data_IF_263666699258
#
_entry.id   IF_263666699258
#
_cell.length_a   1.000
_cell.length_b   1.000
_cell.length_c   1.000
_cell.angle_alpha   90.00
_cell.angle_beta   90.00
_cell.angle_gamma   90.00
#
_symmetry.space_group_name_H-M   'P 1'
#
loop_
_entity.id
_entity.type
_entity.pdbx_description
1 polymer ?
#
# COMPACT_ATOMS: atom_id res chain seq x y z
N UNK A 1 -34.77 15.52 3.53
CA UNK A 1 -34.59 15.07 5.00
C UNK A 1 -33.53 14.86 5.09
N UNK A 2 -32.70 15.52 5.23
CA UNK A 2 -31.20 15.40 5.32
C UNK A 2 -30.54 14.23 6.31
N UNK A 3 -31.10 14.22 7.56
CA UNK A 3 -30.96 13.24 8.76
C UNK A 3 -31.78 11.64 7.87
N UNK A 4 -32.48 11.55 7.16
CA UNK A 4 -32.47 9.81 6.62
C UNK A 4 -31.48 9.78 5.33
N UNK A 5 -30.56 11.25 4.81
CA UNK A 5 -29.70 10.64 4.01
C UNK A 5 -28.31 10.33 4.63
N UNK A 6 -28.26 10.75 5.40
CA UNK A 6 -27.10 10.86 6.11
C UNK A 6 -26.95 9.52 7.04
N UNK A 7 -28.60 8.78 7.30
CA UNK A 7 -28.04 7.59 8.04
C UNK A 7 -28.19 6.54 6.97
N UNK A 8 -28.96 6.84 5.91
CA UNK A 8 -28.47 6.03 4.54
C UNK A 8 -27.28 5.73 4.17
N UNK A 9 -26.48 7.08 4.33
CA UNK A 9 -24.76 6.93 4.07
C UNK A 9 -24.40 6.39 4.74
N UNK A 10 -23.94 6.18 5.76
CA UNK A 10 -23.86 6.09 7.27
C UNK A 10 -24.06 4.24 7.21
N UNK A 11 -25.50 3.74 6.68
CA UNK A 11 -25.79 2.18 6.78
C UNK A 11 -24.82 1.77 5.49
N UNK A 12 -25.24 2.43 4.40
CA UNK A 12 -24.90 1.99 2.77
C UNK A 12 -23.19 1.41 2.95
N UNK A 13 -22.02 2.57 3.35
CA UNK A 13 -21.05 2.15 3.84
C UNK A 13 -20.76 1.05 4.19
N UNK A 14 -21.11 0.84 4.98
CA UNK A 14 -20.91 -0.76 6.21
C UNK A 14 -21.73 -2.08 5.44
N UNK A 15 -22.61 -1.86 4.56
CA UNK A 15 -23.61 -2.86 4.01
C UNK A 15 -22.81 -3.64 2.31
N UNK A 16 -21.95 -2.63 1.71
CA UNK A 16 -21.04 -2.88 0.33
C UNK A 16 -19.53 -3.61 0.71
N UNK A 17 -19.63 -4.13 1.56
CA UNK A 17 -17.93 -5.06 1.68
C UNK A 17 -18.35 -6.40 0.72
N UNK A 18 -18.96 -6.65 0.20
CA UNK A 18 -18.56 -8.00 -0.80
C UNK A 18 -16.80 -7.82 -0.97
N UNK A 19 -16.12 -9.11 -0.69
CA UNK A 19 -14.47 -8.73 -0.45
C UNK A 19 -14.11 -9.89 -1.70
N UNK A 20 -15.43 -10.68 -2.08
CA UNK A 20 -15.71 -11.28 -3.45
C UNK A 20 -15.35 -11.22 -4.50
N UNK A 21 -15.39 -9.71 -4.88
CA UNK A 21 -15.35 -9.70 -6.21
C UNK A 21 -13.79 -9.71 -6.59
N UNK A 22 -13.69 -9.51 -8.10
CA UNK A 22 -12.35 -9.10 -8.60
C UNK A 22 -11.82 -7.63 -8.61
N UNK A 23 -11.33 -7.91 -7.59
CA UNK A 23 -10.86 -6.42 -6.80
C UNK A 23 -9.76 -6.61 -5.72
N UNK A 24 -8.85 -5.65 -5.64
CA UNK A 24 -7.70 -5.68 -4.43
C UNK A 24 -8.45 -4.97 -3.48
N UNK A 25 -8.65 -5.70 -2.09
CA UNK A 25 -9.45 -5.35 -0.84
C UNK A 25 -8.44 -4.50 -0.36
N UNK A 26 -8.16 -3.45 0.42
CA UNK A 26 -7.74 -2.47 0.92
C UNK A 26 -8.05 -2.33 2.48
N UNK A 27 -7.34 -2.66 3.19
CA UNK A 27 -7.74 -2.64 4.93
C UNK A 27 -7.36 -2.49 5.82
N UNK A 28 -7.03 -1.76 7.07
CA UNK A 28 -6.33 -1.77 8.32
C UNK A 28 -6.05 -3.45 8.73
N UNK A 29 -5.06 -3.39 9.75
CA UNK A 29 -5.09 -5.00 9.75
C UNK A 29 -5.80 -5.44 10.54
N UNK A 30 -6.77 -4.71 11.84
CA UNK A 30 -7.55 -4.75 12.99
C UNK A 30 -8.75 -5.20 11.66
N UNK A 31 -9.28 -4.40 10.74
CA UNK A 31 -10.34 -5.46 10.07
C UNK A 31 -10.38 -6.39 9.31
N UNK A 32 -8.86 -6.77 9.49
CA UNK A 32 -8.36 -8.35 8.83
C UNK A 32 -9.06 -9.26 9.68
N UNK A 33 -9.14 -9.15 10.75
CA UNK A 33 -9.63 -10.20 11.48
C UNK A 33 -11.05 -11.35 11.22
N UNK A 34 -10.69 -12.37 10.98
CA UNK A 34 -11.53 -13.23 10.16
C UNK A 34 -11.94 -13.33 9.01
N UNK A 35 -10.63 -12.69 8.34
CA UNK A 35 -10.96 -13.08 6.75
C UNK A 35 -9.26 -13.55 6.75
N UNK A 36 -9.46 -13.95 5.35
CA UNK A 36 -8.25 -14.56 4.73
C UNK A 36 -8.01 -15.01 3.56
N UNK A 37 -6.69 -14.46 3.14
CA UNK A 37 -6.73 -14.21 1.33
C UNK A 37 -5.49 -15.14 1.15
N UNK A 38 -5.63 -15.25 -0.26
CA UNK A 38 -4.30 -16.37 -1.30
C UNK A 38 -2.63 -15.45 -1.00
N UNK A 39 -2.93 -14.23 -0.96
CA UNK A 39 -2.09 -13.47 -0.88
C UNK A 39 -2.35 -12.09 -0.08
N UNK A 40 -1.23 -11.67 0.98
CA UNK A 40 -1.57 -10.46 1.71
C UNK A 40 -0.26 -9.42 1.69
N UNK A 41 -0.65 -8.10 1.04
CA UNK A 41 0.18 -7.28 1.26
C UNK A 41 0.32 -6.57 2.57
N UNK A 42 1.64 -6.54 3.27
CA UNK A 42 1.99 -5.73 4.88
C UNK A 42 2.63 -4.65 4.29
N UNK A 43 2.48 -3.57 3.91
CA UNK A 43 3.45 -2.59 3.51
C UNK A 43 3.16 -1.74 5.25
N UNK A 44 4.64 -1.12 5.50
CA UNK A 44 4.43 0.34 6.56
C UNK A 44 5.05 -0.59 7.85
N UNK A 45 5.58 -1.65 7.61
CA UNK A 45 6.66 -2.29 8.86
C UNK A 45 7.56 -1.72 8.97
N UNK A 46 7.30 -0.90 9.86
CA UNK A 46 8.83 0.50 10.14
C UNK A 46 8.69 0.87 11.48
N UNK A 47 9.25 0.99 12.35
CA UNK A 47 9.45 1.36 13.39
C UNK A 47 8.70 2.88 13.87
N UNK A 48 7.71 2.92 14.88
CA UNK A 48 7.22 4.12 15.03
C UNK A 48 5.96 4.11 14.61
N UNK A 49 5.86 3.33 13.43
CA UNK A 49 4.53 3.39 12.67
C UNK A 49 3.84 1.98 13.07
N UNK A 50 4.30 0.55 12.86
CA UNK A 50 4.42 -0.46 13.25
C UNK A 50 5.70 -1.48 13.30
N UNK A 51 5.48 -1.29 15.30
CA UNK A 51 4.66 -0.80 16.23
C UNK A 51 4.19 0.49 16.65
N UNK A 52 2.70 0.70 16.59
CA UNK A 52 2.82 2.00 17.21
C UNK A 52 2.90 2.67 17.64
N UNK A 53 3.92 4.07 17.75
CA UNK A 53 4.99 4.35 19.03
C UNK A 53 4.15 5.30 20.20
N UNK A 54 2.95 5.25 20.14
CA UNK A 54 2.00 5.52 21.22
C UNK A 54 1.41 4.84 21.48
N UNK A 55 1.04 3.61 21.35
CA UNK A 55 0.75 2.35 21.97
C UNK A 55 1.83 1.79 22.97
N UNK A 56 3.05 2.08 22.40
CA UNK A 56 3.89 1.46 23.55
C UNK A 56 4.50 2.53 24.43
N UNK A 57 3.65 3.99 24.39
CA UNK A 57 4.30 5.11 25.41
C UNK A 57 3.32 5.13 26.06
N UNK A 58 1.68 4.63 25.83
CA UNK A 58 0.64 4.47 27.12
C UNK A 58 0.69 3.27 27.63
N UNK A 59 0.42 2.19 27.14
CA UNK A 59 1.10 0.85 27.74
C UNK A 59 2.35 0.00 28.11
N UNK A 60 3.69 0.89 27.51
CA UNK A 60 4.67 0.21 27.90
C UNK A 60 4.41 -1.10 26.54
N UNK A 61 5.32 -2.14 27.59
CA UNK A 61 5.58 -3.65 27.51
C UNK A 61 4.11 -4.18 26.93
N UNK A 62 2.54 -3.97 27.41
CA UNK A 62 1.76 -4.44 27.22
C UNK A 62 0.89 -4.06 26.09
N UNK A 63 1.51 -3.06 25.56
CA UNK A 63 1.29 -2.30 24.31
C UNK A 63 1.96 -2.68 23.62
N UNK A 64 3.45 -3.27 23.35
CA UNK A 64 4.25 -3.51 22.56
C UNK A 64 3.35 -5.19 21.90
N UNK A 65 3.03 -5.74 23.16
CA UNK A 65 2.13 -7.25 23.24
C UNK A 65 1.37 -7.20 22.31
N UNK A 66 0.16 -6.27 22.04
CA UNK A 66 -0.33 -6.12 21.94
C UNK A 66 -0.40 -5.54 20.09
N UNK A 67 0.54 -4.98 19.98
CA UNK A 67 0.86 -5.12 18.65
C UNK A 67 1.39 -6.26 17.88
N UNK A 68 2.40 -7.01 18.68
CA UNK A 68 3.11 -8.56 18.26
C UNK A 68 1.58 -9.08 18.09
N UNK A 69 0.40 -9.08 18.92
CA UNK A 69 -0.78 -9.97 18.31
C UNK A 69 -0.99 -9.57 16.75
N UNK A 70 -1.20 -7.89 16.61
CA UNK A 70 -2.10 -7.30 15.84
C UNK A 70 -1.03 -8.08 14.78
N UNK A 71 0.14 -8.39 14.59
CA UNK A 71 1.35 -8.67 13.33
C UNK A 71 1.26 -10.08 12.98
N UNK A 72 0.84 -10.92 14.17
CA UNK A 72 1.07 -12.42 14.15
C UNK A 72 -0.64 -12.41 13.27
N UNK A 73 -1.85 -11.90 13.76
CA UNK A 73 -2.95 -11.97 12.87
C UNK A 73 -3.14 -11.28 11.77
N UNK A 74 -2.37 -10.55 11.15
CA UNK A 74 -2.02 -9.88 10.01
C UNK A 74 -1.41 -10.93 9.20
N UNK A 75 0.04 -11.37 9.42
CA UNK A 75 0.65 -12.48 8.53
C UNK A 75 -0.07 -13.84 8.47
N UNK A 76 -0.84 -14.16 9.48
CA UNK A 76 -1.89 -15.68 9.41
C UNK A 76 -3.58 -15.48 8.51
N UNK A 77 -3.25 -14.40 8.01
CA UNK A 77 -4.31 -13.81 6.83
C UNK A 77 -4.08 -14.14 5.40
N UNK A 78 -2.47 -14.48 5.44
CA UNK A 78 -2.33 -15.33 4.22
C UNK A 78 -2.25 -16.34 4.02
N UNK A 79 -3.01 -16.96 3.18
CA UNK A 79 -2.94 -18.80 3.21
C UNK A 79 -1.55 -19.34 2.36
N UNK A 80 -1.01 -18.22 1.18
CA UNK A 80 -0.12 -19.17 0.24
C UNK A 80 1.09 -17.88 0.69
N UNK A 81 0.68 -16.48 0.22
CA UNK A 81 2.42 -15.33 0.68
C UNK A 81 1.37 -14.73 1.15
N UNK A 82 2.38 -14.06 2.23
CA UNK A 82 2.85 -12.88 3.16
C UNK A 82 4.07 -11.80 2.58
N UNK A 83 3.61 -10.99 2.03
CA UNK A 83 4.95 -9.84 1.30
C UNK A 83 4.24 -8.78 2.52
N UNK A 84 5.91 -8.68 3.36
CA UNK A 84 6.17 -7.65 3.89
C UNK A 84 6.88 -6.32 3.50
N UNK A 85 6.55 -5.33 3.87
CA UNK A 85 7.25 -3.95 2.83
C UNK A 85 7.74 -2.63 4.34
N UNK A 86 8.78 -2.24 4.03
CA UNK A 86 8.73 -0.89 5.03
C UNK A 86 10.19 0.18 3.55
N UNK A 87 9.58 1.05 4.43
CA UNK A 87 10.58 2.16 3.50
C UNK A 87 11.44 2.54 4.68
N UNK A 88 12.45 3.28 3.98
CA UNK A 88 13.51 3.98 4.57
C UNK A 88 13.22 5.66 4.67
N UNK A 89 12.15 6.05 3.72
CA UNK A 89 12.02 7.00 4.02
C UNK A 89 10.40 7.39 4.14
N UNK A 90 9.06 8.16 4.79
CA UNK A 90 8.06 8.29 4.73
C UNK A 90 7.61 9.78 4.80
N UNK A 91 6.65 10.57 3.92
CA UNK A 91 5.92 11.49 3.81
C UNK A 91 4.96 10.97 5.01
N UNK A 92 4.85 11.78 6.52
CA UNK A 92 3.62 11.47 7.21
C UNK A 92 3.61 12.86 8.24
N UNK A 93 2.25 13.33 7.62
CA UNK A 93 1.87 14.50 8.86
C UNK A 93 2.41 15.67 8.76
N UNK A 94 2.82 15.71 7.01
CA UNK A 94 3.42 16.94 6.99
C UNK A 94 4.80 17.01 6.97
N UNK A 95 5.73 16.17 7.34
CA UNK A 95 7.20 16.00 7.42
C UNK A 95 7.78 14.68 6.75
N UNK A 96 8.88 14.85 6.37
CA UNK A 96 9.24 13.75 6.25
C UNK A 96 10.23 13.51 7.41
N UNK A 97 10.14 11.53 7.50
CA UNK A 97 10.41 10.67 8.82
C UNK A 97 11.59 9.70 8.09
N UNK A 98 12.43 9.53 8.78
CA UNK A 98 13.56 8.20 8.79
C UNK A 98 12.75 7.32 9.17
N UNK A 99 12.97 6.32 9.04
CA UNK A 99 12.07 5.08 9.21
C UNK A 99 12.95 4.21 9.05
N UNK A 100 12.83 2.87 10.40
CA UNK A 100 13.91 1.90 10.38
C UNK A 100 13.03 0.96 10.19
N UNK A 101 13.36 -0.34 9.77
CA UNK A 101 12.45 -1.78 9.36
C UNK A 101 11.68 -2.09 11.30
N UNK A 102 10.73 -2.16 11.06
CA UNK A 102 10.16 -2.79 12.21
C UNK A 102 10.57 -4.21 13.22
N UNK A 103 11.31 -3.89 14.26
CA UNK A 103 11.62 -5.15 15.09
C UNK A 103 10.95 -6.55 14.88
N UNK A 104 9.32 -6.58 14.42
CA UNK A 104 8.88 -7.77 14.26
C UNK A 104 9.22 -8.21 12.36
N UNK A 105 10.22 -7.61 12.24
CA UNK A 105 10.50 -8.53 10.71
C UNK A 105 12.14 -9.59 11.27
N UNK A 106 12.66 -8.50 12.21
CA UNK A 106 13.73 -9.72 12.63
C UNK A 106 13.17 -11.00 13.64
N UNK A 107 11.97 -11.09 14.34
CA UNK A 107 11.29 -12.16 15.37
C UNK A 107 11.22 -12.73 14.33
N UNK A 108 10.60 -12.77 12.98
CA UNK A 108 9.84 -13.62 11.91
C UNK A 108 11.40 -14.98 12.09
N UNK A 109 10.75 -16.38 11.66
CA UNK A 109 11.91 -17.39 11.71
C UNK A 109 12.81 -16.92 10.16
N UNK A 110 13.96 -16.59 9.89
CA UNK A 110 14.81 -16.79 8.82
C UNK A 110 14.63 -17.90 7.75
N UNK A 111 14.16 -19.03 8.33
CA UNK A 111 14.35 -20.27 7.67
C UNK A 111 12.53 -20.20 6.45
N UNK A 112 11.84 -19.40 7.09
CA UNK A 112 10.72 -19.03 5.83
C UNK A 112 10.34 -17.94 5.64
N UNK A 113 11.48 -16.80 5.76
CA UNK A 113 11.71 -15.51 5.13
C UNK A 113 12.69 -15.24 4.38
N UNK A 114 12.42 -14.94 2.70
CA UNK A 114 12.59 -14.73 2.16
C UNK A 114 13.43 -13.10 1.91
N UNK A 115 14.31 -12.68 2.38
CA UNK A 115 15.00 -11.33 2.00
C UNK A 115 14.96 -10.76 0.68
N UNK A 116 14.23 -9.87 -0.15
CA UNK A 116 14.18 -9.34 -1.32
C UNK A 116 15.04 -7.73 -1.11
N UNK A 117 16.13 -7.97 -1.31
CA UNK A 117 17.14 -7.00 -1.31
C UNK A 117 17.21 -6.44 -2.41
N UNK A 118 16.09 -6.14 -3.49
CA UNK A 118 16.12 -5.56 -4.40
C UNK A 118 16.82 -4.13 -4.10
N UNK A 119 17.94 -3.77 -4.25
CA UNK A 119 18.30 -2.26 -4.67
C UNK A 119 18.08 -2.58 -5.96
N UNK A 120 16.91 -1.54 -6.09
CA UNK A 120 16.56 -1.41 -8.06
C UNK A 120 17.34 -0.62 -8.02
N UNK A 121 18.80 -1.35 -9.17
CA UNK A 121 19.39 -0.72 -10.19
C UNK A 121 18.59 -0.02 -10.72
N UNK A 122 18.41 1.27 -10.67
CA UNK A 122 17.76 2.05 -11.81
C UNK A 122 18.02 2.00 -12.75
N UNK A 123 17.45 0.96 -13.48
CA UNK A 123 16.74 0.81 -14.75
C UNK A 123 15.52 2.04 -14.31
N UNK A 124 15.75 3.14 -14.83
CA UNK A 124 14.35 3.75 -15.08
C UNK A 124 13.90 3.57 -16.11
N UNK A 125 12.95 2.50 -16.13
CA UNK A 125 11.53 2.47 -16.75
C UNK A 125 10.38 3.21 -15.88
N UNK A 126 10.42 4.26 -16.30
CA UNK A 126 9.16 5.38 -15.89
C UNK A 126 7.98 4.51 -15.85
N UNK A 127 7.83 4.12 -14.27
CA UNK A 127 6.28 3.61 -13.97
C UNK A 127 5.42 4.51 -13.91
N UNK A 128 4.97 4.39 -15.88
CA UNK A 128 4.17 5.30 -16.06
C UNK A 128 2.52 4.62 -15.89
N UNK A 129 1.69 5.55 -15.00
CA UNK A 129 0.60 5.09 -14.02
C UNK A 129 -0.54 5.25 -14.90
N UNK A 130 -1.06 4.55 -16.12
CA UNK A 130 -2.14 4.41 -17.17
C UNK A 130 -3.14 4.24 -16.68
N UNK A 131 -3.44 4.64 -15.72
CA UNK A 131 -5.10 4.39 -14.96
C UNK A 131 -5.93 5.24 -15.73
N UNK A 132 -6.49 3.97 -17.27
CA UNK A 132 -7.08 4.20 -17.87
C UNK A 132 -9.31 3.62 -17.54
N UNK A 133 -8.84 4.84 -17.08
CA UNK A 133 -10.54 4.71 -16.24
C UNK A 133 -11.14 5.52 -17.89
N UNK A 134 -11.67 4.71 -18.18
CA UNK A 134 -12.44 4.42 -19.45
C UNK A 134 -13.45 5.88 -19.09
N UNK A 135 -13.34 7.13 -19.25
CA UNK A 135 -14.52 7.51 -19.56
C UNK A 135 -15.04 8.09 -21.32
N UNK A 136 -15.79 7.63 -21.62
CA UNK A 136 -15.83 7.93 -23.03
C UNK A 136 -15.95 9.65 -23.53
N UNK A 137 -15.18 9.84 -24.50
CA UNK A 137 -15.06 10.48 -25.46
C UNK A 137 -13.95 11.88 -25.09
N UNK A 138 -12.96 11.65 -25.81
CA UNK A 138 -11.70 13.06 -25.73
C UNK A 138 -11.86 14.14 -24.87
N UNK A 139 -11.06 13.78 -23.75
CA UNK A 139 -10.40 14.65 -23.08
C UNK A 139 -9.03 14.55 -22.96
N UNK A 140 -8.04 14.78 -24.08
CA UNK A 140 -6.63 14.75 -24.37
C UNK A 140 -5.89 15.73 -23.80
N UNK A 141 -5.70 14.58 -22.65
CA UNK A 141 -4.26 15.54 -21.18
C UNK A 141 -3.59 15.99 -21.91
N UNK A 142 -3.37 16.98 -21.52
CA UNK A 142 -1.71 18.01 -21.80
C UNK A 142 -0.70 16.84 -21.95
N UNK A 143 -0.55 15.84 -21.01
CA UNK A 143 0.49 14.92 -20.98
C UNK A 143 0.55 14.10 -22.49
N UNK A 144 -0.42 14.15 -22.88
CA UNK A 144 -0.74 13.23 -24.10
C UNK A 144 -0.18 14.01 -25.04
N UNK A 145 -0.33 15.37 -24.82
CA UNK A 145 0.14 16.18 -26.08
C UNK A 145 1.75 16.81 -26.37
N UNK A 146 2.37 16.51 -25.14
CA UNK A 146 3.52 16.36 -24.76
C UNK A 146 4.54 14.99 -25.14
N UNK A 147 3.54 13.71 -24.81
CA UNK A 147 4.26 12.65 -25.80
C UNK A 147 4.61 12.62 -26.79
N UNK A 148 3.00 12.86 -27.52
CA UNK A 148 3.01 12.86 -29.24
C UNK A 148 4.53 13.80 -29.83
N UNK A 149 4.45 14.87 -28.79
CA UNK A 149 5.23 15.99 -29.49
C UNK A 149 7.38 15.13 -29.60
N UNK A 150 7.08 14.94 -28.41
CA UNK A 150 8.23 14.04 -27.72
C UNK A 150 8.99 12.52 -28.69
N UNK A 151 7.83 11.80 -29.54
CA UNK A 151 7.56 11.48 -30.56
C UNK A 151 8.12 11.15 -31.69
N UNK A 152 7.28 12.86 -31.91
CA UNK A 152 7.62 13.58 -33.14
C UNK A 152 9.38 13.87 -33.44
N UNK A 153 9.89 14.26 -32.09
CA UNK A 153 11.02 15.04 -32.11
C UNK A 153 12.16 14.00 -31.98
N UNK A 154 11.75 12.52 -31.28
CA UNK A 154 12.62 11.35 -31.89
C UNK A 154 12.73 10.60 -33.63
N UNK A 155 11.58 10.75 -33.83
CA UNK A 155 11.71 10.57 -35.50
C UNK A 155 12.22 11.56 -36.08
N UNK A 156 12.08 12.76 -36.07
CA UNK A 156 13.01 13.55 -36.73
C UNK A 156 14.40 13.63 -35.93
N UNK A 157 14.96 13.13 -34.98
CA UNK A 157 16.33 12.76 -34.75
C UNK A 157 16.69 11.31 -35.07
N UNK A 158 15.79 10.55 -35.85
CA UNK A 158 16.61 9.76 -36.68
C UNK A 158 16.59 9.81 -38.50
N UNK A 159 15.95 10.57 -38.65
CA UNK A 159 15.91 10.84 -40.23
C UNK A 159 17.13 11.88 -40.65
N UNK A 160 17.48 12.65 -39.71
CA UNK A 160 18.79 13.71 -39.71
C UNK A 160 19.98 13.01 -39.99
N UNK A 161 20.62 11.54 -39.67
CA UNK A 161 21.69 11.01 -38.69
C UNK A 161 22.26 9.86 -39.84
#
# INVERSE_FOLDING_TARGET
NLESFLEHVALATSLDQNWQSEKVNLMTMHSSKGLEFDVVLLPGWEEGLFPHQKSIEEKGENGLEEERRLAYVGITRAKKLAKISFSMNRFYQGDWIDSMASRFVDELPEEYVKKSNNFIEENSEDFDFNQDLEFGEEARSPGWIRYQKKLNDKKNKKINN
#
